data_IF_428880232447
#
_entry.id   IF_428880232447
#
_cell.length_a   1.000
_cell.length_b   1.000
_cell.length_c   1.000
_cell.angle_alpha   90.00
_cell.angle_beta   90.00
_cell.angle_gamma   90.00
#
_symmetry.space_group_name_H-M   'P 1'
#
loop_
_entity.id
_entity.type
_entity.pdbx_description
1 polymer ?
#
# COMPACT_ATOMS: atom_id res chain seq x y z
N UNK A 1 4.96 16.51 20.30
CA UNK A 1 5.60 15.48 20.15
C UNK A 1 6.42 15.21 18.87
N UNK A 2 7.85 15.14 18.89
CA UNK A 2 8.38 14.97 17.50
C UNK A 2 8.41 13.37 17.10
N UNK A 3 7.79 12.91 16.48
CA UNK A 3 7.81 11.65 15.99
C UNK A 3 8.98 11.94 14.71
N UNK A 4 9.97 11.13 15.71
CA UNK A 4 11.71 10.83 14.49
C UNK A 4 11.26 9.49 13.69
N UNK A 5 11.00 8.16 14.09
CA UNK A 5 10.94 7.10 13.76
C UNK A 5 9.63 6.59 13.30
N UNK A 6 9.40 5.77 12.02
CA UNK A 6 8.26 4.75 12.16
C UNK A 6 9.09 3.07 12.36
N UNK A 7 8.42 2.74 13.00
CA UNK A 7 8.56 1.29 13.80
C UNK A 7 7.59 0.42 13.21
N UNK A 8 5.98 0.99 13.46
CA UNK A 8 5.40 0.06 13.33
C UNK A 8 4.66 0.20 11.64
N UNK A 9 3.89 -0.84 11.10
CA UNK A 9 3.20 -0.93 9.98
C UNK A 9 2.39 -1.71 10.12
N UNK A 10 1.30 -1.73 9.09
CA UNK A 10 -0.46 -2.15 8.97
C UNK A 10 -0.04 -2.50 7.32
N UNK A 11 -0.11 -3.63 7.12
CA UNK A 11 -0.78 -4.39 5.90
C UNK A 11 -2.05 -5.00 5.75
N UNK A 12 -2.48 -4.26 4.57
CA UNK A 12 -4.39 -4.62 4.73
C UNK A 12 -4.62 -5.82 3.71
N UNK A 13 -4.72 -6.81 3.68
CA UNK A 13 -5.03 -8.27 3.16
C UNK A 13 -6.00 -9.07 3.05
N UNK A 14 -6.98 -8.35 4.06
CA UNK A 14 -8.04 -8.44 4.12
C UNK A 14 -9.07 -8.95 3.50
N UNK A 15 -9.02 -8.14 1.97
CA UNK A 15 -9.90 -7.13 0.49
C UNK A 15 -10.15 -8.63 -0.06
N UNK A 16 -11.28 -8.50 -0.81
CA UNK A 16 -11.39 -9.52 -1.47
C UNK A 16 -11.05 -10.60 -3.33
N UNK A 17 -10.26 -9.23 -3.26
CA UNK A 17 -9.11 -9.93 -4.79
C UNK A 17 -10.56 -10.07 -5.96
N UNK A 18 -11.85 -9.45 -5.61
CA UNK A 18 -12.77 -9.60 -6.75
C UNK A 18 -12.20 -9.62 -8.20
N UNK A 19 -11.73 -8.10 -8.54
CA UNK A 19 -10.66 -8.11 -10.09
C UNK A 19 -10.10 -8.73 -10.58
N UNK A 20 -9.62 -9.66 -9.83
CA UNK A 20 -8.08 -10.41 -10.17
C UNK A 20 -8.71 -12.01 -9.91
N UNK A 21 -9.97 -12.53 -9.50
CA UNK A 21 -10.49 -13.42 -9.63
C UNK A 21 -10.02 -14.51 -10.30
N UNK A 22 -10.33 -13.64 -11.66
CA UNK A 22 -9.89 -15.07 -13.08
C UNK A 22 -8.20 -15.64 -13.56
N UNK A 23 -7.27 -14.86 -12.59
CA UNK A 23 -6.32 -15.15 -12.09
C UNK A 23 -5.74 -15.98 -11.23
N UNK A 24 -6.61 -15.44 -9.61
CA UNK A 24 -6.20 -16.24 -8.59
C UNK A 24 -6.69 -17.10 -8.31
N UNK A 25 -7.95 -17.97 -8.51
CA UNK A 25 -7.94 -18.34 -8.12
C UNK A 25 -8.95 -18.43 -7.04
N UNK A 26 -8.78 -19.71 -5.94
CA UNK A 26 -9.03 -19.35 -4.99
C UNK A 26 -8.10 -18.94 -4.40
N UNK A 27 -6.74 -18.74 -4.54
CA UNK A 27 -5.32 -18.12 -4.50
C UNK A 27 -5.84 -16.69 -3.81
N UNK A 28 -5.13 -16.40 -2.51
CA UNK A 28 -5.53 -14.64 -2.27
C UNK A 28 -4.52 -14.04 -2.94
N UNK A 29 -5.00 -12.76 -3.46
CA UNK A 29 -4.13 -11.91 -4.32
C UNK A 29 -2.90 -11.53 -3.85
N UNK A 30 -3.00 -11.54 -2.98
CA UNK A 30 -1.43 -10.88 -1.87
C UNK A 30 -0.43 -12.12 -2.25
N UNK A 31 -0.75 -13.21 -2.62
CA UNK A 31 -0.03 -14.69 -2.77
C UNK A 31 0.37 -14.60 -4.46
N UNK A 32 -0.40 -13.81 -5.24
CA UNK A 32 0.29 -13.70 -6.58
C UNK A 32 1.90 -13.48 -6.73
N UNK A 33 2.35 -13.72 -7.85
CA UNK A 33 3.86 -13.17 -7.68
C UNK A 33 4.18 -12.19 -8.89
N UNK A 34 5.24 -11.17 -8.35
CA UNK A 34 5.70 -10.61 -9.28
C UNK A 34 7.13 -10.65 -9.20
N UNK A 35 8.54 -11.06 -10.12
CA UNK A 35 9.18 -11.27 -9.83
C UNK A 35 9.70 -13.03 -9.09
N UNK A 36 8.70 -13.45 -9.24
CA UNK A 36 9.13 -14.97 -8.11
C UNK A 36 8.79 -14.69 -7.30
N UNK A 37 8.20 -13.59 -6.52
CA UNK A 37 7.84 -13.03 -5.26
C UNK A 37 6.99 -12.95 -4.72
N UNK A 38 5.60 -13.43 -4.01
CA UNK A 38 4.48 -12.87 -3.51
C UNK A 38 4.62 -11.49 -2.95
N UNK A 39 3.17 -11.04 -3.67
CA UNK A 39 3.19 -9.60 -3.07
C UNK A 39 3.53 -9.39 -1.68
N UNK A 40 2.97 -9.88 -1.28
CA UNK A 40 2.98 -9.72 0.58
C UNK A 40 4.34 -9.86 1.24
N UNK A 41 5.03 -10.69 0.20
CA UNK A 41 6.56 -10.24 0.93
C UNK A 41 7.60 -9.57 0.41
N UNK A 42 6.88 -8.89 -0.84
CA UNK A 42 7.34 -7.60 -1.42
C UNK A 42 7.26 -6.41 -0.33
N UNK A 43 5.82 -6.74 0.07
CA UNK A 43 5.57 -5.09 0.95
C UNK A 43 6.16 -5.52 2.76
N UNK A 44 6.62 -6.32 2.54
CA UNK A 44 7.47 -7.12 4.26
C UNK A 44 8.98 -6.40 3.74
N UNK A 45 9.41 -6.76 2.48
CA UNK A 45 10.70 -6.19 2.64
C UNK A 45 10.57 -5.06 2.39
N UNK A 46 10.41 -4.29 1.52
CA UNK A 46 9.96 -2.94 1.51
C UNK A 46 10.13 -1.74 2.93
N UNK A 47 9.34 -2.84 4.16
CA UNK A 47 8.96 -2.12 5.32
C UNK A 47 10.14 -2.64 6.24
N UNK A 48 10.99 -3.73 5.92
CA UNK A 48 12.21 -4.48 6.89
C UNK A 48 12.89 -3.32 5.98
N UNK A 49 12.92 -3.15 5.10
CA UNK A 49 14.04 -2.09 4.32
C UNK A 49 14.23 -0.80 4.93
N UNK A 50 13.12 -0.51 4.60
CA UNK A 50 12.60 1.08 5.65
C UNK A 50 13.08 1.01 7.72
N UNK A 51 13.28 -0.03 7.43
CA UNK A 51 13.53 0.02 9.70
C UNK A 51 12.45 -0.32 10.32
N UNK A 52 11.34 -0.46 9.52
CA UNK A 52 10.12 -1.31 9.94
C UNK A 52 10.34 -2.98 10.19
N UNK A 53 9.87 -2.97 11.30
CA UNK A 53 9.96 -4.66 12.05
C UNK A 53 8.54 -5.06 12.75
N UNK A 54 7.92 -3.86 12.98
CA UNK A 54 6.38 -4.80 13.72
C UNK A 54 5.25 -4.36 12.88
N UNK A 55 5.07 -5.03 12.32
CA UNK A 55 3.87 -5.44 11.70
C UNK A 55 2.71 -5.94 11.79
N UNK A 56 1.52 -5.50 11.83
CA UNK A 56 0.52 -5.46 11.63
C UNK A 56 -0.07 -6.18 10.15
N UNK A 57 -1.21 -7.54 10.12
CA UNK A 57 -1.06 -7.58 9.01
C UNK A 57 -2.74 -8.29 9.17
N UNK A 58 -3.83 -7.39 8.51
CA UNK A 58 -5.58 -7.78 8.42
C UNK A 58 -5.25 -8.57 7.12
N UNK A 59 -6.16 -9.92 7.64
CA UNK A 59 -6.54 -11.09 6.88
C UNK A 59 -8.19 -11.05 6.95
N UNK A 60 -8.55 -11.39 5.93
CA UNK A 60 -10.03 -12.38 6.49
C UNK A 60 -9.85 -14.06 6.45
N UNK A 61 -11.26 -14.60 7.18
CA UNK A 61 -10.41 -15.61 7.82
C UNK A 61 -10.54 -16.96 6.77
N UNK A 62 -10.67 -16.47 5.17
CA UNK A 62 -10.24 -17.34 3.89
C UNK A 62 -8.96 -17.36 4.14
N UNK A 63 -8.14 -16.40 4.50
CA UNK A 63 -6.61 -16.39 4.32
C UNK A 63 -5.57 -16.68 5.26
N UNK A 64 -5.98 -17.63 5.72
CA UNK A 64 -5.14 -18.41 6.44
C UNK A 64 -3.55 -18.58 5.84
N UNK A 65 -3.49 -19.06 4.44
CA UNK A 65 -2.25 -19.02 4.13
C UNK A 65 -1.33 -18.17 4.00
N UNK A 66 -1.42 -16.83 3.83
CA UNK A 66 -0.46 -15.64 4.20
C UNK A 66 0.06 -15.88 5.31
N UNK A 67 -0.97 -16.00 6.39
CA UNK A 67 -0.54 -16.38 7.81
C UNK A 67 0.44 -17.32 7.82
N UNK A 68 0.30 -18.51 7.54
CA UNK A 68 1.07 -19.63 7.21
C UNK A 68 2.69 -19.56 6.51
N UNK A 69 2.14 -18.50 5.45
CA UNK A 69 3.66 -18.20 4.68
C UNK A 69 4.12 -17.46 5.14
N UNK A 70 3.97 -16.00 5.86
CA UNK A 70 4.46 -15.42 6.77
C UNK A 70 5.53 -15.65 8.23
N UNK A 71 4.67 -17.11 9.05
CA UNK A 71 5.34 -17.56 10.13
C UNK A 71 6.50 -18.88 9.59
N UNK A 72 6.68 -18.80 8.14
CA UNK A 72 7.55 -19.85 8.07
C UNK A 72 7.09 -21.29 7.94
N UNK A 73 5.74 -21.12 7.71
CA UNK A 73 5.17 -22.71 7.57
C UNK A 73 4.20 -22.34 6.31
N UNK A 74 4.32 -22.34 4.91
CA UNK A 74 3.77 -21.95 4.26
C UNK A 74 2.98 -23.23 3.84
N UNK A 75 1.92 -23.41 3.03
CA UNK A 75 1.09 -24.48 2.26
C UNK A 75 1.92 -25.28 0.98
N UNK A 76 2.18 -26.79 1.01
CA UNK A 76 3.10 -27.25 -0.11
C UNK A 76 3.29 -26.50 -1.57
N UNK A 77 2.34 -25.71 -1.97
CA UNK A 77 1.90 -25.22 -3.07
C UNK A 77 2.87 -23.90 -3.10
N UNK A 78 3.09 -23.12 -2.32
CA UNK A 78 3.61 -22.02 -1.39
C UNK A 78 5.23 -22.40 -1.10
N UNK A 79 5.59 -23.59 -0.83
CA UNK A 79 6.30 -23.90 0.02
C UNK A 79 8.26 -23.64 -1.51
N UNK A 80 7.84 -23.41 -2.69
CA UNK A 80 9.11 -23.44 -3.31
C UNK A 80 9.11 -21.57 -3.62
N UNK A 81 8.22 -20.69 -3.22
CA UNK A 81 8.13 -19.40 -3.10
C UNK A 81 9.09 -18.94 -1.44
N UNK A 82 9.23 -19.65 -0.31
CA UNK A 82 10.00 -19.12 0.47
C UNK A 82 10.75 -19.53 0.62
N UNK A 83 11.98 -18.86 -0.23
CA UNK A 83 13.34 -18.65 -0.52
C UNK A 83 14.00 -18.35 1.12
N UNK A 84 15.25 -18.74 1.76
CA UNK A 84 15.85 -18.58 2.59
C UNK A 84 16.53 -17.19 3.24
N UNK A 85 16.31 -15.96 1.64
CA UNK A 85 16.51 -14.73 2.58
C UNK A 85 15.09 -14.31 2.98
N UNK A 86 13.58 -14.65 2.70
CA UNK A 86 12.37 -14.54 2.69
C UNK A 86 12.32 -15.06 4.08
N UNK A 87 12.50 -16.23 4.51
CA UNK A 87 12.78 -16.94 5.66
C UNK A 87 13.38 -16.10 6.83
N UNK A 88 14.23 -15.74 6.45
CA UNK A 88 15.25 -15.18 7.46
C UNK A 88 14.96 -13.66 7.48
N UNK A 89 14.35 -12.98 6.83
CA UNK A 89 14.25 -11.49 6.94
C UNK A 89 12.41 -11.69 7.34
N UNK A 90 11.54 -12.94 7.42
CA UNK A 90 10.42 -12.77 8.27
C UNK A 90 10.34 -13.16 9.72
N UNK A 91 11.38 -13.94 10.02
CA UNK A 91 12.19 -14.31 11.41
C UNK A 91 12.57 -12.65 12.20
N UNK A 92 13.44 -11.75 11.52
CA UNK A 92 13.27 -10.70 11.85
C UNK A 92 12.61 -9.42 12.24
N UNK A 93 11.07 -9.80 11.36
CA UNK A 93 10.05 -9.15 11.73
C UNK A 93 9.30 -9.88 12.94
N UNK A 94 8.44 -8.98 13.42
CA UNK A 94 7.41 -9.27 14.68
C UNK A 94 5.77 -8.91 13.94
N UNK A 95 5.21 -9.91 13.50
CA UNK A 95 3.84 -10.09 12.99
C UNK A 95 2.91 -9.86 14.12
N UNK A 96 1.67 -9.33 13.77
CA UNK A 96 0.52 -9.39 14.56
C UNK A 96 -0.68 -9.57 14.07
N UNK A 97 -1.57 -10.66 13.89
CA UNK A 97 -2.50 -10.79 12.75
C UNK A 97 -3.71 -10.34 13.13
N UNK A 98 -4.55 -9.77 12.82
CA UNK A 98 -6.12 -9.17 12.94
C UNK A 98 -6.93 -9.74 11.59
N UNK A 99 -8.24 -10.57 12.16
CA UNK A 99 -8.76 -10.92 11.41
C UNK A 99 -10.36 -10.19 11.30
N UNK A 100 -10.19 -9.40 9.99
CA UNK A 100 -11.57 -9.00 9.73
C UNK A 100 -12.19 -9.81 8.97
N UNK A 101 -13.53 -10.04 9.77
CA UNK A 101 -14.85 -11.40 9.87
C UNK A 101 -15.27 -11.40 8.24
N UNK A 102 -16.14 -9.84 8.03
CA UNK A 102 -16.91 -9.11 6.89
C UNK A 102 -15.93 -8.52 6.57
N UNK A 103 -16.29 -8.04 5.14
CA UNK A 103 -15.67 -7.32 4.41
C UNK A 103 -16.45 -5.97 4.50
N UNK A 104 -16.42 -5.14 5.59
CA UNK A 104 -16.58 -3.69 6.04
C UNK A 104 -15.84 -2.78 5.90
N UNK A 105 -15.17 -2.67 4.64
CA UNK A 105 -14.36 -1.46 4.75
C UNK A 105 -13.04 -1.67 4.93
N UNK A 106 -12.21 -0.67 4.17
CA UNK A 106 -10.58 -0.58 4.36
C UNK A 106 -10.86 0.38 6.17
N UNK A 107 -10.94 1.08 6.63
CA UNK A 107 -11.09 2.08 7.35
C UNK A 107 -11.42 0.81 8.87
N UNK A 108 -12.67 0.35 8.49
CA UNK A 108 -12.89 -0.47 9.91
C UNK A 108 -12.27 -1.80 9.63
N UNK A 109 -11.58 -2.22 8.86
CA UNK A 109 -10.53 -3.43 9.07
C UNK A 109 -8.55 -2.71 9.92
N UNK A 110 -8.59 -1.41 9.41
CA UNK A 110 -7.52 -0.15 10.14
C UNK A 110 -8.05 -0.72 11.79
N UNK A 111 -9.29 -0.10 11.78
CA UNK A 111 -9.66 0.40 13.53
C UNK A 111 -9.28 -0.92 14.40
N UNK A 112 -9.21 -2.27 13.88
CA UNK A 112 -8.83 -3.36 14.28
C UNK A 112 -7.20 -3.15 15.30
N UNK A 113 -6.45 -2.86 14.17
CA UNK A 113 -5.22 -2.43 14.76
C UNK A 113 -5.18 -1.18 15.47
N UNK A 114 -5.94 -0.43 16.24
CA UNK A 114 -5.69 0.86 17.23
C UNK A 114 -4.58 0.09 18.44
N UNK A 115 -5.25 -1.19 19.10
CA UNK A 115 -4.70 -1.05 20.36
C UNK A 115 -2.67 -1.79 19.64
N UNK A 116 -2.25 -1.99 18.97
CA UNK A 116 -1.15 -2.72 18.06
C UNK A 116 -0.31 -1.06 17.43
N UNK A 117 -1.12 -0.31 17.59
CA UNK A 117 -0.37 1.14 16.83
C UNK A 117 0.17 1.88 17.90
N UNK A 118 -1.50 1.91 18.83
CA UNK A 118 -0.98 3.02 20.49
C UNK A 118 -0.86 4.27 19.72
N UNK A 119 0.03 4.97 20.61
CA UNK A 119 0.24 6.34 20.79
C UNK A 119 1.91 6.61 19.41
N UNK A 120 1.75 5.83 18.66
CA UNK A 120 3.16 6.03 17.39
C UNK A 120 2.85 6.05 16.34
N UNK A 121 3.29 6.60 15.54
CA UNK A 121 2.55 6.72 14.22
C UNK A 121 3.46 5.38 13.11
N UNK A 122 2.20 5.09 11.88
CA UNK A 122 2.35 4.17 11.38
C UNK A 122 2.26 3.77 9.94
N UNK A 123 3.21 3.08 9.22
CA UNK A 123 2.90 2.81 8.07
C UNK A 123 1.62 2.13 7.43
N UNK A 124 0.74 2.69 6.78
CA UNK A 124 -0.52 1.58 6.33
C UNK A 124 0.04 1.55 4.66
N UNK A 125 -0.03 -0.12 3.96
CA UNK A 125 0.64 0.00 3.29
C UNK A 125 -0.70 -1.12 2.38
N UNK A 126 -0.71 -1.17 1.08
CA UNK A 126 -1.32 -1.66 0.18
C UNK A 126 -0.02 -2.56 -0.56
N UNK A 127 -0.70 -3.99 -0.26
CA UNK A 127 0.43 -5.12 -0.79
C UNK A 127 0.38 -5.19 -2.25
N UNK A 128 -0.89 -4.70 -2.93
CA UNK A 128 -1.01 -4.95 -4.41
C UNK A 128 -1.17 -3.95 -5.06
N UNK A 129 -0.24 -2.58 -4.66
CA UNK A 129 0.58 -1.86 -4.86
C UNK A 129 2.01 -1.98 -4.72
N UNK A 130 2.12 -2.33 -5.97
CA UNK A 130 3.66 -2.49 -6.33
C UNK A 130 4.92 -1.13 -6.72
N UNK A 131 5.90 -1.21 -6.17
CA UNK A 131 7.12 -0.34 -6.55
C UNK A 131 7.74 -0.92 -7.23
N UNK A 132 8.27 -1.05 -8.24
CA UNK A 132 10.22 -1.89 -9.00
C UNK A 132 10.91 -0.51 -9.13
N UNK A 133 12.07 -0.90 -9.54
CA UNK A 133 12.89 0.17 -9.63
C UNK A 133 13.19 1.16 -8.58
N UNK A 134 12.93 1.48 -7.69
CA UNK A 134 13.03 2.10 -6.81
C UNK A 134 13.33 2.03 -5.40
N UNK A 135 13.51 3.20 -4.47
CA UNK A 135 13.53 3.07 -3.35
C UNK A 135 12.09 2.15 -2.47
N UNK A 136 12.09 1.35 -1.59
CA UNK A 136 10.84 1.09 -0.89
C UNK A 136 10.01 2.34 -0.49
N UNK A 137 8.64 2.46 -0.83
CA UNK A 137 7.98 3.34 -0.63
C UNK A 137 7.98 3.80 0.88
N UNK A 138 8.05 3.60 1.67
CA UNK A 138 8.13 3.88 3.05
C UNK A 138 9.32 4.74 3.08
N UNK A 139 10.52 4.05 2.80
CA UNK A 139 11.71 4.76 2.73
C UNK A 139 11.70 6.35 2.16
N UNK A 140 11.29 6.22 0.95
CA UNK A 140 10.94 7.58 0.19
C UNK A 140 10.37 8.37 1.25
N UNK A 141 9.09 8.25 2.00
CA UNK A 141 8.14 8.87 2.94
C UNK A 141 9.12 9.36 3.78
N UNK A 142 9.87 8.19 5.03
CA UNK A 142 10.10 8.70 6.18
C UNK A 142 10.87 10.60 6.51
N UNK A 143 11.97 10.33 5.19
CA UNK A 143 12.73 11.78 5.60
C UNK A 143 11.86 12.96 5.62
N UNK A 144 10.27 13.37 4.88
CA UNK A 144 9.97 14.47 5.06
C UNK A 144 8.65 14.19 6.19
N UNK A 145 8.29 12.68 6.19
CA UNK A 145 7.74 12.70 7.45
C UNK A 145 8.41 12.89 9.46
N UNK A 146 9.77 12.98 8.58
CA UNK A 146 10.20 12.82 9.98
C UNK A 146 10.45 14.49 10.57
N UNK A 147 10.75 15.50 9.16
CA UNK A 147 10.81 16.72 8.89
C UNK A 147 9.62 17.41 9.68
N UNK A 148 8.16 17.08 8.59
CA UNK A 148 7.27 17.76 9.06
C UNK A 148 6.22 17.16 9.92
N UNK A 149 6.59 16.34 10.29
CA UNK A 149 5.43 15.41 11.91
C UNK A 149 4.18 15.54 11.46
N UNK A 150 3.84 15.41 10.13
CA UNK A 150 2.21 15.59 9.59
C UNK A 150 2.14 13.95 8.76
N UNK A 151 0.86 13.62 9.26
CA UNK A 151 0.07 12.64 7.94
C UNK A 151 1.05 12.91 6.35
N UNK A 152 1.26 11.61 5.69
CA UNK A 152 2.06 11.66 4.73
C UNK A 152 1.42 10.50 3.61
N UNK A 153 1.15 10.91 2.37
CA UNK A 153 0.89 9.93 1.20
C UNK A 153 1.85 9.33 0.11
N UNK A 154 2.11 8.25 0.08
CA UNK A 154 2.91 8.21 -1.11
C UNK A 154 1.94 8.63 -2.52
N UNK A 155 2.51 9.19 -3.30
CA UNK A 155 1.67 9.23 -5.12
C UNK A 155 2.80 9.19 -6.35
N UNK A 156 1.92 8.69 -7.02
CA UNK A 156 2.50 8.43 -8.16
C UNK A 156 2.40 9.26 -9.52
N UNK A 157 3.26 10.10 -10.38
CA UNK A 157 2.52 11.04 -11.04
C UNK A 157 2.36 9.86 -12.67
N UNK A 158 1.40 10.17 -12.82
CA UNK A 158 0.70 9.22 -14.06
C UNK A 158 0.58 9.84 -15.16
N UNK A 159 0.94 9.45 -16.43
CA UNK A 159 0.89 9.52 -17.60
C UNK A 159 -0.74 8.97 -18.57
N UNK A 160 -1.51 9.81 -19.57
CA UNK A 160 -2.71 9.03 -19.79
C UNK A 160 -2.25 7.63 -20.08
N UNK A 161 -1.19 7.02 -20.87
CA UNK A 161 -1.23 5.71 -21.50
C UNK A 161 -0.71 4.99 -20.08
N UNK A 162 -0.51 5.45 -19.05
CA UNK A 162 -0.47 4.85 -17.66
C UNK A 162 -1.70 3.92 -17.18
N UNK A 163 -2.68 5.34 -17.35
CA UNK A 163 -3.80 5.13 -16.24
C UNK A 163 -4.27 3.69 -16.43
N UNK A 164 -4.92 2.77 -17.79
CA UNK A 164 -5.44 1.75 -18.10
C UNK A 164 -4.80 0.35 -16.60
N UNK A 165 -3.96 0.90 -16.25
CA UNK A 165 -2.69 0.12 -15.54
C UNK A 165 -3.28 0.32 -13.80
N UNK A 166 -3.87 1.58 -13.43
CA UNK A 166 -4.62 1.32 -12.21
C UNK A 166 -5.94 1.15 -12.47
N UNK A 167 -5.86 0.57 -11.56
CA UNK A 167 -8.04 0.27 -11.04
C UNK A 167 -8.55 1.55 -10.32
N UNK A 168 -8.90 1.37 -9.60
CA UNK A 168 -10.19 2.66 -8.42
C UNK A 168 -9.23 4.25 -8.52
N UNK A 169 -9.10 4.99 -8.23
CA UNK A 169 -7.67 5.77 -8.01
C UNK A 169 -8.54 6.70 -7.03
N UNK A 170 -7.67 7.34 -5.61
CA UNK A 170 -7.67 8.51 -5.13
C UNK A 170 -6.92 9.48 -6.10
N UNK A 171 -7.47 10.72 -6.67
CA UNK A 171 -6.52 11.66 -7.07
C UNK A 171 -6.08 12.65 -6.14
N UNK A 172 -5.00 12.80 -5.89
CA UNK A 172 -4.50 13.73 -5.29
C UNK A 172 -4.13 15.72 -6.02
N UNK A 173 -5.26 16.29 -5.70
CA UNK A 173 -5.12 17.67 -5.65
C UNK A 173 -3.69 18.39 -4.80
N UNK A 174 -2.69 19.02 -6.32
CA UNK A 174 -1.34 19.43 -4.88
C UNK A 174 -1.18 20.36 -5.36
N UNK A 175 -0.11 20.96 -4.56
CA UNK A 175 0.87 22.28 -4.33
C UNK A 175 2.05 21.95 -4.51
N UNK A 176 2.90 22.29 -4.89
CA UNK A 176 4.77 22.70 -4.43
C UNK A 176 4.29 23.24 -3.22
N UNK A 177 5.24 23.27 -2.59
CA UNK A 177 5.30 23.45 -1.33
C UNK A 177 7.55 24.65 -1.44
N UNK A 178 7.30 26.02 -1.61
CA UNK A 178 8.18 26.94 -1.86
C UNK A 178 9.38 26.25 -0.91
N UNK A 179 11.00 26.17 -1.26
CA UNK A 179 12.07 25.55 -0.58
C UNK A 179 12.27 24.46 -0.51
N UNK A 180 10.93 24.05 -0.74
CA UNK A 180 11.18 22.23 -0.63
C UNK A 180 11.51 21.25 -1.75
N UNK A 181 11.94 19.88 -1.49
CA UNK A 181 11.88 19.27 -2.65
C UNK A 181 11.14 19.26 -3.72
N UNK A 182 11.19 19.10 -5.18
CA UNK A 182 9.94 19.07 -5.80
C UNK A 182 8.79 17.89 -5.74
N UNK A 183 9.35 17.01 -5.10
CA UNK A 183 8.92 15.74 -4.65
C UNK A 183 7.46 15.72 -3.70
N UNK A 184 8.23 16.71 -2.70
CA UNK A 184 7.16 16.96 -2.00
C UNK A 184 6.07 17.75 -1.86
N UNK A 185 4.69 17.51 -1.81
CA UNK A 185 3.72 18.36 -2.46
C UNK A 185 2.86 18.31 -0.66
N UNK A 186 1.75 19.77 -1.23
CA UNK A 186 1.06 19.80 -0.05
C UNK A 186 -0.57 19.42 -0.54
N UNK A 187 -1.04 18.79 -0.20
CA UNK A 187 -2.56 18.01 -1.01
C UNK A 187 -3.50 19.23 -0.85
N UNK A 188 -4.26 19.62 -1.47
CA UNK A 188 -5.56 19.85 -1.34
C UNK A 188 -7.02 19.52 -1.68
N UNK A 189 -6.84 18.60 -2.70
CA UNK A 189 -8.34 17.86 -2.25
C UNK A 189 -7.44 16.36 -2.51
N UNK A 190 -8.62 15.22 -2.34
CA UNK A 190 -8.37 13.85 -2.55
C UNK A 190 -9.71 13.82 -3.52
N UNK A 191 -9.84 12.70 -4.45
CA UNK A 191 -10.71 12.47 -4.34
C UNK A 191 -11.39 10.98 -4.53
N UNK A 192 -12.70 10.69 -4.47
CA UNK A 192 -13.49 9.63 -4.26
C UNK A 192 -12.87 8.83 -5.52
N UNK A 193 -12.50 7.22 -4.47
CA UNK A 193 -12.29 6.15 -5.97
C UNK A 193 -13.44 5.82 -6.56
N UNK A 194 -14.76 6.63 -7.16
CA UNK A 194 -15.40 6.28 -7.49
C UNK A 194 -15.29 6.73 -9.38
N UNK A 195 -14.29 7.05 -9.81
CA UNK A 195 -13.61 7.51 -11.03
C UNK A 195 -13.89 6.16 -11.69
N UNK A 196 -14.36 5.52 -12.25
CA UNK A 196 -14.82 4.73 -13.14
C UNK A 196 -13.86 4.89 -14.36
N UNK A 197 -13.14 5.94 -14.99
CA UNK A 197 -12.16 6.02 -16.41
C UNK A 197 -11.49 7.20 -15.37
N UNK A 198 -9.95 7.13 -15.28
CA UNK A 198 -8.92 8.35 -15.46
C UNK A 198 -9.30 8.92 -16.59
N UNK A 199 -9.27 10.04 -16.87
CA UNK A 199 -8.98 11.08 -18.29
C UNK A 199 -7.99 11.92 -17.45
N UNK A 200 -6.81 11.81 -18.25
CA UNK A 200 -5.83 12.86 -17.77
C UNK A 200 -5.89 13.23 -19.36
N UNK A 201 -6.02 15.10 -19.40
CA UNK A 201 -6.41 15.98 -20.50
C UNK A 201 -4.26 15.69 -21.25
N UNK A 202 -4.52 15.79 -22.46
CA UNK A 202 -3.34 15.71 -23.18
C UNK A 202 -2.07 16.77 -22.64
N UNK A 203 -0.69 16.05 -22.05
CA UNK A 203 0.43 16.72 -21.79
C UNK A 203 0.30 17.23 -20.18
N UNK A 204 -0.99 17.01 -19.81
CA UNK A 204 -0.72 16.73 -18.15
C UNK A 204 -0.66 15.67 -17.25
N UNK A 205 0.23 16.03 -16.26
CA UNK A 205 0.13 14.60 -14.98
C UNK A 205 -1.05 14.05 -13.90
N UNK A 206 -1.21 13.58 -13.80
CA UNK A 206 -2.15 13.51 -12.41
C UNK A 206 -1.23 12.50 -11.34
N UNK A 207 -1.77 13.44 -9.95
CA UNK A 207 -1.00 12.76 -9.11
C UNK A 207 -1.90 11.56 -8.30
N UNK A 208 -1.76 9.82 -8.78
CA UNK A 208 -2.29 8.99 -7.94
C UNK A 208 -1.81 9.22 -6.47
N UNK A 209 -3.00 8.80 -5.64
CA UNK A 209 -2.48 7.82 -4.23
C UNK A 209 -1.77 6.64 -4.59
N UNK A 210 -1.08 6.40 -3.74
CA UNK A 210 -0.04 4.92 -4.26
C UNK A 210 0.82 4.21 -3.40
N UNK A 211 0.33 2.98 -3.06
CA UNK A 211 1.05 1.92 -2.20
C UNK A 211 0.81 2.67 -0.57
N UNK A 212 0.12 3.30 0.06
CA UNK A 212 -0.45 4.06 1.10
C UNK A 212 0.28 4.85 1.54
N UNK A 213 0.49 5.56 2.62
CA UNK A 213 0.98 6.62 3.46
C UNK A 213 1.98 5.90 4.92
N UNK A 214 2.07 7.56 5.50
CA UNK A 214 2.39 7.16 7.20
C UNK A 214 1.13 8.50 7.78
N UNK A 215 0.96 7.59 9.09
CA UNK A 215 0.12 8.50 9.34
C UNK A 215 -0.28 8.52 11.03
N UNK A 216 -0.15 9.50 11.87
CA UNK A 216 -0.50 9.68 13.10
C UNK A 216 -1.56 8.81 13.74
N UNK A 217 -1.66 8.70 15.12
CA UNK A 217 -2.25 7.71 16.03
C UNK A 217 -4.04 8.56 15.93
N UNK A 218 -4.18 9.73 15.40
CA UNK A 218 -5.06 10.32 15.21
C UNK A 218 -6.00 9.82 14.13
N UNK A 219 -5.53 9.01 13.25
CA UNK A 219 -6.42 8.21 12.17
C UNK A 219 -7.35 7.68 12.66
N UNK A 220 -7.47 6.83 13.81
CA UNK A 220 -8.24 5.95 14.65
C UNK A 220 -9.40 6.96 15.09
N UNK A 221 -8.69 7.94 15.47
CA UNK A 221 -10.39 8.89 16.05
C UNK A 221 -11.06 9.33 14.91
N UNK A 222 -10.42 9.75 13.90
CA UNK A 222 -11.30 9.93 12.25
C UNK A 222 -12.29 8.72 12.05
N UNK A 223 -11.52 7.66 12.16
CA UNK A 223 -12.43 6.42 11.77
C UNK A 223 -13.60 6.70 12.66
N UNK A 224 -13.62 6.54 14.29
CA UNK A 224 -14.32 6.35 15.23
C UNK A 224 -15.51 7.60 14.75
N UNK A 225 -14.92 9.13 13.98
CA UNK A 225 -16.03 10.18 13.36
C UNK A 225 -16.71 9.94 12.51
N UNK A 226 -16.20 8.72 11.31
CA UNK A 226 -16.31 9.05 9.94
C UNK A 226 -17.69 7.58 10.20
N UNK A 227 -17.35 6.56 10.97
CA UNK A 227 -18.16 5.11 10.95
C UNK A 227 -19.88 5.91 11.67
N UNK A 228 -20.51 6.91 11.66
CA UNK A 228 -21.59 6.93 11.72
C UNK A 228 -22.52 7.61 10.25
N UNK A 229 -21.33 7.65 9.31
CA UNK A 229 -21.68 8.29 8.38
C UNK A 229 -21.56 6.95 6.90
N UNK A 230 -20.80 5.81 7.46
CA UNK A 230 -20.67 5.04 6.65
C UNK A 230 -21.88 4.40 6.39
N UNK A 231 -22.64 4.04 4.89
CA UNK A 231 -23.91 3.37 4.37
C UNK A 231 -23.89 1.98 4.63
N UNK A 232 -22.66 1.45 3.84
CA UNK A 232 -22.14 0.04 3.48
C UNK A 232 -21.32 -0.48 3.95
N UNK A 233 -19.81 0.27 3.60
CA UNK A 233 -18.68 0.24 3.97
C UNK A 233 -18.06 1.54 4.93
N UNK A 234 -16.83 1.09 5.86
CA UNK A 234 -16.13 2.11 6.11
C UNK A 234 -15.04 2.12 5.47
N UNK A 235 -15.13 3.18 4.40
CA UNK A 235 -13.67 2.95 3.71
C UNK A 235 -12.73 4.08 4.30
N UNK A 236 -11.40 4.27 3.84
CA UNK A 236 -10.57 4.66 3.93
C UNK A 236 -10.38 6.87 3.26
N UNK A 237 -11.39 6.57 2.30
CA UNK A 237 -11.38 7.73 1.71
C UNK A 237 -12.09 8.87 2.59
N UNK A 238 -12.99 8.99 3.19
CA UNK A 238 -13.72 9.75 4.53
C UNK A 238 -12.85 10.28 5.31
N UNK A 239 -12.05 8.94 5.82
CA UNK A 239 -11.13 9.48 6.75
C UNK A 239 -10.04 10.19 6.81
N UNK A 240 -9.26 9.83 5.44
CA UNK A 240 -8.53 10.83 4.90
C UNK A 240 -8.63 12.23 4.41
N UNK A 241 -9.82 12.50 3.60
CA UNK A 241 -10.59 13.75 3.48
C UNK A 241 -10.84 14.80 4.75
N UNK A 242 -11.04 13.88 5.87
CA UNK A 242 -11.12 14.51 7.29
C UNK A 242 -10.04 15.00 7.59
N UNK A 243 -9.02 13.95 7.68
CA UNK A 243 -7.54 14.40 8.47
C UNK A 243 -7.07 15.63 7.29
N UNK A 244 -7.11 15.50 6.03
CA UNK A 244 -6.60 16.77 5.30
C UNK A 244 -7.33 17.39 5.96
N UNK A 245 -8.82 17.89 5.70
CA UNK A 245 -9.02 18.83 6.34
C UNK A 245 -8.96 19.68 7.84
N UNK A 246 -8.81 18.79 8.34
CA UNK A 246 -8.45 19.40 9.94
C UNK A 246 -7.11 19.64 10.31
N UNK A 247 -6.63 18.77 9.92
CA UNK A 247 -4.70 19.02 10.04
C UNK A 247 -3.97 18.90 8.83
N UNK A 248 -4.59 19.35 7.29
CA UNK A 248 -3.59 19.25 6.69
C UNK A 248 -2.81 17.80 6.20
N UNK A 249 -2.63 17.48 5.01
CA UNK A 249 -2.35 16.39 4.28
C UNK A 249 -0.64 16.92 3.30
N UNK A 250 0.34 16.05 3.52
CA UNK A 250 1.03 16.55 2.65
C UNK A 250 1.24 15.07 1.48
N UNK A 251 1.99 14.96 -0.01
CA UNK A 251 2.34 13.35 -0.79
C UNK A 251 3.56 13.48 -0.92
N UNK A 252 4.20 12.41 -1.22
CA UNK A 252 5.39 12.11 -1.87
C UNK A 252 5.58 11.67 -3.09
N UNK A 253 5.71 12.37 -3.95
CA UNK A 253 5.60 11.64 -5.27
C UNK A 253 6.75 10.90 -5.22
N UNK A 254 6.71 9.66 -5.36
CA UNK A 254 7.50 8.10 -5.16
C UNK A 254 8.42 8.01 -6.68
N UNK A 255 9.54 7.69 -6.64
CA UNK A 255 10.52 7.26 -7.78
C UNK A 255 10.81 6.21 -7.88
N UNK A 256 10.73 5.76 -8.85
CA UNK A 256 10.24 4.33 -9.72
C UNK A 256 9.16 3.89 -10.63
N UNK A 257 8.90 2.76 -10.67
CA UNK A 257 7.71 2.34 -11.66
C UNK A 257 6.58 1.63 -10.85
N UNK A 258 5.38 2.25 -10.76
CA UNK A 258 4.08 1.66 -10.03
C UNK A 258 3.25 0.54 -10.43
N UNK A 259 2.93 -0.04 -9.79
CA UNK A 259 1.84 -0.92 -10.68
C UNK A 259 0.41 -1.68 -9.64
N UNK A 260 -0.83 -1.39 -10.25
CA UNK A 260 -1.62 -1.75 -9.19
C UNK A 260 -1.82 -3.15 -9.45
N UNK A 261 -1.25 -4.59 -8.99
CA UNK A 261 -1.84 -5.63 -9.44
C UNK A 261 -2.91 -6.01 -8.99
N UNK A 262 -3.43 -5.12 -7.96
CA UNK A 262 -5.38 -5.71 -7.58
C UNK A 262 -5.92 -5.59 -8.92
N UNK A 263 -5.35 -5.57 -10.20
CA UNK A 263 -6.48 -5.56 -11.09
C UNK A 263 -5.38 -6.13 -12.30
N UNK A 264 -6.21 -6.93 -13.11
CA UNK A 264 -5.50 -7.65 -14.48
C UNK A 264 -4.88 -7.28 -15.18
N UNK A 265 -4.87 -6.14 -15.62
CA UNK A 265 -3.79 -5.41 -16.43
C UNK A 265 -2.59 -4.87 -15.57
N UNK A 266 -2.65 -4.51 -14.19
CA UNK A 266 -1.53 -4.10 -13.99
C UNK A 266 -0.70 -5.23 -13.31
N UNK A 267 -1.46 -6.43 -13.18
CA UNK A 267 -0.85 -8.05 -13.01
C UNK A 267 0.14 -7.98 -14.51
N UNK A 268 -0.28 -8.13 -15.27
CA UNK A 268 0.43 -8.12 -16.48
C UNK A 268 1.27 -7.41 -16.76
N UNK A 269 1.33 -6.22 -16.71
CA UNK A 269 2.39 -4.96 -16.40
C UNK A 269 3.11 -5.22 -16.08
N UNK A 270 2.71 -5.61 -14.82
CA UNK A 270 4.65 -5.42 -14.00
C UNK A 270 5.15 -7.00 -14.16
N UNK A 271 4.41 -7.70 -14.49
CA UNK A 271 5.07 -8.74 -15.10
C UNK A 271 6.00 -8.89 -16.46
N UNK A 272 5.41 -8.17 -17.24
CA UNK A 272 6.16 -8.07 -18.78
C UNK A 272 7.28 -6.82 -17.96
N UNK A 273 7.04 -6.05 -17.01
CA UNK A 273 8.27 -5.01 -16.87
C UNK A 273 9.83 -6.26 -16.35
N UNK A 274 9.37 -6.84 -15.64
CA UNK A 274 10.43 -7.36 -15.00
C UNK A 274 11.07 -8.58 -16.40
N UNK A 275 10.18 -9.07 -16.57
CA UNK A 275 10.90 -9.59 -17.70
C UNK A 275 11.80 -9.07 -18.92
N UNK A 276 11.23 -7.78 -19.20
CA UNK A 276 12.18 -6.87 -20.18
C UNK A 276 13.30 -6.37 -19.63
N UNK A 277 13.60 -6.48 -18.76
CA UNK A 277 14.94 -6.20 -17.46
C UNK A 277 15.78 -7.34 -17.36
N UNK A 278 15.11 -8.34 -17.75
CA UNK A 278 16.19 -9.99 -17.65
C UNK A 278 17.20 -9.78 -18.63
N UNK A 279 18.41 -9.84 -18.17
CA UNK A 279 19.33 -9.73 -19.97
C UNK A 279 18.77 -11.52 -20.77
N UNK A 280 18.38 -11.04 -21.89
CA UNK A 280 17.80 -11.95 -22.95
C UNK A 280 19.03 -13.28 -22.52
N UNK A 281 18.33 -14.53 -22.44
CA UNK A 281 19.04 -15.80 -22.28
C UNK A 281 19.55 -15.88 -23.94
N UNK A 282 20.75 -15.45 -23.90
CA UNK A 282 21.23 -16.15 -25.35
C UNK A 282 20.75 -17.52 -25.44
N UNK A 283 20.10 -18.05 -26.81
CA UNK A 283 19.05 -19.08 -26.79
C UNK A 283 19.88 -20.14 -26.56
N UNK A 284 19.06 -21.29 -26.35
CA UNK A 284 19.57 -22.67 -26.90
C UNK A 284 20.17 -22.82 -28.28
#
# INVERSE_FOLDING_TARGET
>A
VSFTTVRKAIIAAAGLGTRVRAITGDLPKELLTVAAKPLIAHAVEGLAASGVRQIAVIVSPAKESIRQFLLGDPPEFLAPLSDAHLRVLFKACKFSFFVQPEPTGLADAISLCKEFVGNEPFALIMPDNILLDGLPVVTQMIPFFSKEGRDILGALSLKMEEASRFGNVGILETRSIPGSSPRFRKVFDFSDKTVDRLTIPPGEELLKNFGGGIFLPHFFDYIEQCRPYAQDELDDVPVIQAILRDHGLNAVVLEGTGFDVGNPAGYWAANLHVESKQPQRQGW
#
